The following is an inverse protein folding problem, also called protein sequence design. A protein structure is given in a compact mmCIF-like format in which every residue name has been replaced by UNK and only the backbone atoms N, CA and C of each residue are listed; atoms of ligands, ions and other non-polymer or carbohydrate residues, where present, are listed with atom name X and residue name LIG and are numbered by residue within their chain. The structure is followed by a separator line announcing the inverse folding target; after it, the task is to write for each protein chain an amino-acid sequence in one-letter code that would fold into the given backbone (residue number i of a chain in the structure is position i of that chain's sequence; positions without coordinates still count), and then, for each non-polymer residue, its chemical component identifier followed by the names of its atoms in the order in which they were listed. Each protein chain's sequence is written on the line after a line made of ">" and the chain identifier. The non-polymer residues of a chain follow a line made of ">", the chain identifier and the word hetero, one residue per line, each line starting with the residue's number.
data_IF_871319249597
#
_entry.id   IF_871319249597
#
_cell.length_a   1.000
_cell.length_b   1.000
_cell.length_c   1.000
_cell.angle_alpha   90.00
_cell.angle_beta   90.00
_cell.angle_gamma   90.00
#
_symmetry.space_group_name_H-M   'P 1'
#
loop_
_entity.id
_entity.type
_entity.pdbx_description
1 polymer ?
#
# COMPACT_ATOMS: atom_id res chain seq x y z
N UNK A 1 -13.21 -23.47 1.71
CA UNK A 1 -11.44 -22.94 2.14
C UNK A 1 -11.43 -22.05 3.19
N UNK A 2 -10.82 -22.79 4.47
CA UNK A 2 -10.37 -22.52 6.15
C UNK A 2 -9.69 -21.24 6.31
N UNK A 3 -9.80 -20.19 6.50
CA UNK A 3 -9.42 -18.83 6.76
C UNK A 3 -7.82 -19.06 7.34
N UNK A 4 -7.31 -18.42 6.89
CA UNK A 4 -5.99 -18.24 7.41
C UNK A 4 -5.76 -17.68 9.01
N UNK A 5 -4.93 -18.38 10.02
CA UNK A 5 -5.25 -17.66 11.32
C UNK A 5 -4.06 -16.97 11.81
N UNK A 6 -2.87 -17.49 10.94
CA UNK A 6 -1.36 -16.69 11.25
C UNK A 6 -1.19 -15.81 10.07
N UNK A 7 -0.01 -15.33 9.97
CA UNK A 7 0.81 -14.07 8.64
C UNK A 7 1.61 -15.29 7.47
N UNK A 8 1.44 -15.95 8.27
CA UNK A 8 2.89 -17.24 7.14
C UNK A 8 1.11 -17.41 6.23
N UNK A 9 0.30 -18.32 7.46
CA UNK A 9 -0.85 -18.75 6.51
C UNK A 9 -1.32 -17.83 5.26
N UNK A 10 -1.53 -16.52 5.60
CA UNK A 10 -2.08 -15.65 4.85
C UNK A 10 -1.16 -15.87 3.72
N UNK A 11 0.10 -15.16 3.76
CA UNK A 11 0.62 -15.26 2.61
C UNK A 11 0.60 -16.47 1.60
N UNK A 12 0.96 -17.94 2.25
CA UNK A 12 0.80 -19.21 1.87
C UNK A 12 -0.46 -18.78 0.58
N UNK A 13 -1.54 -18.56 1.11
CA UNK A 13 -2.78 -18.66 0.76
C UNK A 13 -2.76 -17.56 -0.52
N UNK A 14 -2.72 -15.77 0.23
CA UNK A 14 -2.56 -15.33 -1.13
C UNK A 14 -1.16 -15.66 -2.55
N UNK A 15 -0.57 -16.37 -2.14
CA UNK A 15 1.00 -16.46 -3.24
C UNK A 15 0.15 -17.93 -4.25
N UNK A 16 -0.34 -18.67 -3.28
CA UNK A 16 -1.59 -19.82 -3.87
C UNK A 16 -2.46 -19.45 -5.19
N UNK A 17 -3.74 -18.09 -4.49
CA UNK A 17 -4.57 -17.85 -5.14
C UNK A 17 -3.76 -16.79 -6.37
N UNK A 18 -2.57 -16.32 -6.09
CA UNK A 18 -2.12 -15.65 -7.45
C UNK A 18 -1.43 -16.34 -8.34
N UNK A 19 -0.72 -17.94 -8.19
CA UNK A 19 -0.36 -18.45 -8.97
C UNK A 19 -1.52 -19.50 -9.78
N UNK A 20 -2.78 -19.65 -9.53
CA UNK A 20 -3.95 -19.91 -9.83
C UNK A 20 -4.55 -18.91 -10.76
N UNK A 21 -4.47 -17.72 -10.66
CA UNK A 21 -4.62 -16.21 -11.15
C UNK A 21 -3.63 -16.15 -12.87
N UNK A 22 -2.64 -16.39 -12.58
CA UNK A 22 -1.53 -16.20 -13.52
C UNK A 22 -1.57 -17.54 -14.43
N UNK A 23 -2.16 -18.89 -13.77
CA UNK A 23 -2.53 -19.68 -14.22
C UNK A 23 -3.60 -19.54 -15.44
N UNK A 24 -5.08 -19.11 -14.73
CA UNK A 24 -6.34 -18.62 -15.33
C UNK A 24 -5.42 -17.37 -16.68
N UNK A 25 -4.94 -16.75 -16.69
CA UNK A 25 -4.02 -15.70 -17.59
C UNK A 25 -3.09 -16.48 -18.74
N UNK A 26 -3.39 -17.61 -18.58
CA UNK A 26 -2.10 -18.30 -19.28
C UNK A 26 -0.56 -18.83 -19.26
N UNK A 27 -0.44 -18.00 -17.79
CA UNK A 27 1.23 -17.78 -17.32
C UNK A 27 1.24 -19.20 -16.26
N UNK A 28 2.38 -19.88 -17.34
CA UNK A 28 2.82 -21.24 -16.39
C UNK A 28 4.00 -21.04 -15.33
N UNK A 29 4.10 -20.91 -14.15
CA UNK A 29 5.15 -20.35 -13.05
C UNK A 29 5.53 -22.08 -12.90
N UNK A 30 7.30 -21.91 -13.38
CA UNK A 30 7.60 -23.26 -13.03
C UNK A 30 7.38 -23.57 -12.04
N UNK A 31 7.58 -25.05 -11.33
CA UNK A 31 7.29 -24.62 -9.39
C UNK A 31 8.72 -24.67 -8.82
N UNK A 32 9.83 -24.44 -9.12
CA UNK A 32 10.53 -23.15 -8.63
C UNK A 32 10.68 -21.72 -8.68
N UNK A 33 9.72 -21.68 -9.23
CA UNK A 33 9.39 -20.14 -9.52
C UNK A 33 8.17 -19.67 -8.67
N UNK A 34 7.19 -20.51 -8.00
CA UNK A 34 6.20 -20.64 -7.23
C UNK A 34 6.21 -20.24 -5.77
N UNK A 35 7.46 -19.35 -5.71
CA UNK A 35 8.17 -18.99 -4.32
C UNK A 35 8.04 -17.54 -4.22
N UNK A 36 7.35 -16.78 -3.63
CA UNK A 36 6.86 -15.32 -3.05
C UNK A 36 7.73 -14.30 -4.10
N UNK A 37 8.99 -14.45 -4.23
CA UNK A 37 9.69 -13.89 -5.49
C UNK A 37 9.31 -14.02 -6.44
N UNK A 38 9.24 -14.94 -7.09
CA UNK A 38 9.13 -15.50 -8.82
C UNK A 38 7.60 -15.26 -9.01
N UNK A 39 6.54 -15.56 -7.94
CA UNK A 39 5.29 -15.01 -8.86
C UNK A 39 5.57 -13.42 -8.40
N UNK A 40 5.79 -12.68 -7.43
CA UNK A 40 6.14 -10.77 -7.88
C UNK A 40 6.68 -10.62 -8.76
N UNK A 41 7.75 -11.04 -9.55
CA UNK A 41 8.28 -10.56 -10.35
C UNK A 41 7.91 -11.12 -11.79
N UNK A 42 7.37 -12.28 -11.75
CA UNK A 42 6.09 -12.22 -13.07
C UNK A 42 4.57 -11.32 -12.74
N UNK A 43 4.11 -10.65 -11.77
CA UNK A 43 3.09 -9.79 -11.60
C UNK A 43 3.99 -8.55 -11.68
N UNK A 44 5.11 -8.42 -11.20
CA UNK A 44 6.05 -6.81 -12.04
C UNK A 44 5.85 -6.59 -13.82
N UNK A 45 6.14 -8.00 -14.72
CA UNK A 45 6.12 -8.25 -15.76
C UNK A 45 5.58 -8.13 -16.46
N UNK A 46 4.26 -8.31 -16.14
CA UNK A 46 2.87 -8.35 -16.43
C UNK A 46 2.36 -6.36 -15.97
N UNK A 47 2.40 -6.20 -14.90
CA UNK A 47 1.92 -4.51 -14.38
C UNK A 47 2.84 -4.08 -13.67
N UNK A 48 3.46 -3.26 -14.61
CA UNK A 48 4.96 -2.30 -14.14
C UNK A 48 4.28 -1.61 -12.81
N UNK A 49 2.90 -1.43 -12.71
CA UNK A 49 2.29 -0.26 -11.70
C UNK A 49 2.85 -1.08 -10.20
N UNK A 50 3.39 -2.36 -10.05
CA UNK A 50 3.49 -3.14 -8.88
C UNK A 50 5.16 -3.50 -8.84
N UNK A 51 6.28 -2.72 -9.37
CA UNK A 51 7.35 -2.13 -9.29
C UNK A 51 7.78 -1.68 -8.20
N UNK A 52 8.72 -2.68 -7.01
CA UNK A 52 9.53 -2.33 -6.10
C UNK A 52 8.80 -3.18 -5.41
N UNK A 53 9.14 -2.69 -4.00
CA UNK A 53 8.03 -3.50 -2.28
C UNK A 53 8.58 -4.64 -2.33
N UNK A 54 8.17 -4.99 -0.69
CA UNK A 54 8.30 -6.64 -0.55
C UNK A 54 7.09 -7.05 -1.44
N UNK A 55 7.58 -8.42 -1.67
CA UNK A 55 7.15 -9.45 -2.31
C UNK A 55 5.65 -9.93 -2.11
N UNK A 56 5.71 -10.20 -0.88
CA UNK A 56 4.14 -10.95 -0.33
C UNK A 56 3.51 -9.26 -0.22
N UNK A 57 3.91 -8.39 -0.03
CA UNK A 57 2.82 -7.09 -0.54
C UNK A 57 2.35 -7.17 -1.67
N UNK A 58 3.30 -7.56 -2.69
CA UNK A 58 3.06 -7.26 -4.06
C UNK A 58 2.09 -8.29 -4.12
N UNK A 59 1.81 -9.41 -4.11
CA UNK A 59 0.99 -10.46 -4.25
C UNK A 59 -0.30 -9.88 -3.64
N UNK A 60 0.23 -9.45 -2.55
CA UNK A 60 -1.38 -8.97 -2.07
C UNK A 60 -2.19 -7.70 -2.41
N UNK A 61 -1.42 -6.48 -2.72
CA UNK A 61 -1.38 -5.83 -3.47
C UNK A 61 -2.28 -5.95 -4.91
N UNK A 62 -1.83 -6.91 -5.68
CA UNK A 62 -2.14 -7.55 -6.94
C UNK A 62 -3.91 -8.15 -6.83
N UNK A 63 -3.59 -9.08 -5.91
CA UNK A 63 -4.67 -10.02 -5.37
C UNK A 63 -5.87 -9.14 -4.84
N UNK A 64 -5.80 -8.12 -3.81
CA UNK A 64 -7.10 -7.25 -3.38
C UNK A 64 -7.10 -6.56 -4.81
N UNK A 65 -6.68 -5.98 -5.71
CA UNK A 65 -6.88 -5.02 -6.58
C UNK A 65 -7.57 -5.88 -7.50
N UNK A 66 -7.66 -6.86 -7.71
CA UNK A 66 -8.91 -7.80 -8.66
C UNK A 66 -9.97 -7.91 -7.88
N UNK A 67 -9.58 -8.58 -6.39
CA UNK A 67 -11.15 -8.29 -5.72
C UNK A 67 -11.91 -7.09 -5.31
N UNK A 68 -11.18 -6.16 -5.74
CA UNK A 68 -12.07 -4.71 -5.49
C UNK A 68 -13.19 -4.43 -6.42
N UNK A 69 -14.00 -4.45 -6.33
CA UNK A 69 -15.16 -4.12 -7.66
C UNK A 69 -14.94 -2.95 -8.39
N UNK A 70 -15.07 -2.57 -9.56
CA UNK A 70 -14.79 -1.82 -10.36
C UNK A 70 -15.83 -0.59 -9.97
N UNK A 71 -15.98 -0.43 -9.07
CA UNK A 71 -16.81 0.93 -8.73
C UNK A 71 -15.62 1.89 -8.57
N UNK A 72 -16.21 2.87 -9.57
CA UNK A 72 -16.06 4.04 -9.98
C UNK A 72 -16.47 4.71 -7.95
N UNK A 73 -14.93 4.72 -7.36
CA UNK A 73 -15.25 5.17 -6.32
C UNK A 73 -16.03 6.94 -6.35
N UNK A 74 -16.66 7.49 -6.56
CA UNK A 74 -17.53 8.57 -6.86
C UNK A 74 -16.70 9.18 -5.52
N UNK A 75 -15.36 9.97 -5.81
CA UNK A 75 -14.98 10.89 -4.32
C UNK A 75 -15.73 11.58 -3.92
N UNK A 76 -17.03 11.24 -3.16
CA UNK A 76 -17.68 12.58 -2.38
C UNK A 76 -16.56 13.51 -1.80
N UNK A 77 -16.97 14.76 -2.74
CA UNK A 77 -15.63 15.91 -1.85
C UNK A 77 -15.89 16.18 -0.54
N UNK A 78 -14.43 15.81 0.13
CA UNK A 78 -15.02 15.91 1.94
C UNK A 78 -15.12 17.23 2.52
N UNK A 79 -16.65 16.94 2.45
CA UNK A 79 -17.31 18.12 3.17
C UNK A 79 -17.17 18.56 4.94
N UNK A 80 -16.34 19.33 4.78
CA UNK A 80 -16.16 19.88 6.59
C UNK A 80 -17.15 20.29 7.19
N UNK A 81 -17.45 19.51 8.08
CA UNK A 81 -18.70 19.95 9.08
C UNK A 81 -18.58 21.59 9.41
N UNK A 82 -19.46 22.54 9.88
CA UNK A 82 -19.11 23.53 10.39
C UNK A 82 -18.30 23.74 11.47
N UNK A 83 -18.34 22.66 12.39
CA UNK A 83 -17.19 22.58 13.76
C UNK A 83 -15.20 22.26 13.37
N UNK A 84 -15.04 21.75 11.97
CA UNK A 84 -14.40 21.19 11.53
C UNK A 84 -13.64 22.69 10.85
N UNK A 85 -14.28 23.17 9.75
CA UNK A 85 -14.14 24.87 9.28
C UNK A 85 -13.58 25.69 10.55
N UNK A 86 -14.50 25.88 11.76
CA UNK A 86 -14.04 26.69 12.39
C UNK A 86 -12.49 26.17 13.72
N UNK A 87 -12.49 24.79 13.78
CA UNK A 87 -11.30 24.00 14.34
C UNK A 87 -10.01 25.20 13.26
N UNK A 88 -10.39 24.30 12.18
CA UNK A 88 -8.88 24.90 10.87
C UNK A 88 -9.11 26.45 11.12
N UNK A 89 -9.76 27.23 11.20
CA UNK A 89 -9.54 28.71 11.56
C UNK A 89 -9.12 29.19 12.42
N UNK A 90 -9.39 28.50 13.47
CA UNK A 90 -8.46 28.95 14.77
C UNK A 90 -7.32 28.44 15.11
N UNK A 91 -6.70 27.34 14.18
CA UNK A 91 -5.59 26.53 14.20
C UNK A 91 -4.68 27.37 13.16
N UNK A 92 -4.73 27.85 12.01
CA UNK A 92 -4.52 29.44 11.24
C UNK A 92 -4.47 30.63 11.89
N UNK A 93 -5.09 30.64 13.23
CA UNK A 93 -4.80 31.72 13.71
C UNK A 93 -3.74 31.73 15.18
N UNK A 94 -3.72 30.34 15.30
CA UNK A 94 -2.75 29.98 16.46
C UNK A 94 -1.08 29.21 16.14
N UNK A 95 -0.68 29.08 14.85
CA UNK A 95 0.14 29.12 14.33
C UNK A 95 1.08 29.97 14.89
N UNK A 96 1.97 29.75 15.87
CA UNK A 96 3.28 30.79 16.16
C UNK A 96 3.96 31.05 14.76
N UNK A 97 4.59 32.02 14.23
CA UNK A 97 4.94 32.04 12.88
C UNK A 97 6.40 31.49 13.35
N UNK A 98 6.91 30.81 12.26
CA UNK A 98 8.25 29.74 12.16
C UNK A 98 9.41 30.68 12.60
N UNK A 99 8.91 31.90 11.88
CA UNK A 99 10.42 32.78 12.44
C UNK A 99 11.08 33.72 13.41
N UNK A 100 10.04 32.72 14.46
CA UNK A 100 10.63 33.16 15.99
C UNK A 100 11.49 32.15 16.52
N UNK A 101 11.86 30.99 15.88
CA UNK A 101 12.57 29.51 16.45
C UNK A 101 14.27 30.22 16.01
N UNK A 102 14.38 31.67 16.23
CA UNK A 102 16.07 31.61 15.75
C UNK A 102 16.83 31.53 16.76
N UNK A 103 17.77 30.56 15.80
CA UNK A 103 19.15 30.18 16.28
C UNK A 103 18.87 30.60 17.96
N UNK A 104 19.50 28.80 18.30
CA UNK A 104 20.41 28.47 19.65
C UNK A 104 21.20 27.34 19.20
N UNK A 105 22.79 27.88 19.24
CA UNK A 105 23.94 26.97 19.71
C UNK A 105 24.34 26.13 18.51
N UNK A 106 25.05 25.98 17.60
CA UNK A 106 25.94 25.14 16.56
C UNK A 106 26.88 25.05 17.71
N UNK A 107 27.33 23.83 18.11
CA UNK A 107 28.16 23.27 19.29
C UNK A 107 29.31 23.18 18.08
N UNK A 108 30.42 24.16 18.30
CA UNK A 108 31.83 23.60 18.00
C UNK A 108 31.87 22.88 19.56
N UNK A 109 33.15 21.68 18.92
CA UNK A 109 33.44 20.71 19.84
C UNK A 109 35.19 20.92 19.07
N UNK A 110 36.35 21.40 19.98
CA UNK A 110 37.59 21.06 19.64
C UNK A 110 37.95 19.74 19.26
#
# INVERSE_FOLDING_TARGET
>A
MAHPSTAEQSDRYWRQAAVERLRGMGIKLNRYRQNTEGVAAEIRRIEPAYRGGDSSMVIRAWMGAAAAPRAEVAHRPLALSPAMRFAAARSRLAEPSLKGLGASSAREYP
#
